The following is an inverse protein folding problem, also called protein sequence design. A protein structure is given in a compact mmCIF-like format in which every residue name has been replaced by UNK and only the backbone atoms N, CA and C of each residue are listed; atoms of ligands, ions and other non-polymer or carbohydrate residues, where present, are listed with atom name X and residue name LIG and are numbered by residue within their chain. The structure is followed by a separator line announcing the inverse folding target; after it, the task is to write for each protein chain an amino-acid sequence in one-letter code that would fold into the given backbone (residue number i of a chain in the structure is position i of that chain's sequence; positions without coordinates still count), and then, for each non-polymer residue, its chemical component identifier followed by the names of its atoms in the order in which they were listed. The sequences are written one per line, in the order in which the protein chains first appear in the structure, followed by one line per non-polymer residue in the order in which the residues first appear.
data_IF_412033529703
#
_entry.id   IF_412033529703
#
_cell.length_a   1.000
_cell.length_b   1.000
_cell.length_c   1.000
_cell.angle_alpha   90.00
_cell.angle_beta   90.00
_cell.angle_gamma   90.00
#
_symmetry.space_group_name_H-M   'P 1'
#
loop_
_entity.id
_entity.type
_entity.pdbx_description
1 polymer ?
#
# COMPACT_ATOMS: atom_id res chain seq x y z
N UNK A 1 -0.35 22.90 -31.28
CA UNK A 1 -0.30 23.47 -29.47
C UNK A 1 -1.12 22.44 -29.09
N UNK A 2 -0.77 21.86 -28.06
CA UNK A 2 -1.35 20.89 -26.78
C UNK A 2 -0.17 20.99 -26.03
N UNK A 3 -0.49 21.80 -25.17
CA UNK A 3 -0.02 22.07 -23.85
C UNK A 3 -0.57 20.64 -23.21
N UNK A 4 -0.21 19.78 -23.07
CA UNK A 4 -0.22 18.68 -21.86
C UNK A 4 0.35 18.60 -20.83
N UNK A 5 0.18 20.00 -20.32
CA UNK A 5 0.27 20.37 -18.53
C UNK A 5 -0.80 19.15 -17.94
N UNK A 6 -1.10 18.14 -18.22
CA UNK A 6 -1.37 16.83 -17.72
C UNK A 6 -0.90 16.94 -16.32
N UNK A 7 -1.73 17.52 -15.73
CA UNK A 7 -0.68 16.88 -14.32
C UNK A 7 -1.46 15.38 -13.80
N UNK A 8 0.05 14.28 -14.46
CA UNK A 8 0.33 13.60 -14.38
C UNK A 8 -0.16 12.53 -13.39
N UNK A 9 -1.10 12.48 -12.86
CA UNK A 9 -2.14 11.73 -11.74
C UNK A 9 -1.67 10.42 -12.15
N UNK A 10 -0.80 9.51 -11.27
CA UNK A 10 -0.65 8.43 -11.07
C UNK A 10 -1.80 7.66 -11.31
N UNK A 11 -1.73 6.48 -12.25
CA UNK A 11 -2.76 5.63 -12.50
C UNK A 11 -2.82 4.67 -11.11
N UNK A 12 -4.15 4.40 -10.91
CA UNK A 12 -4.67 2.97 -10.20
C UNK A 12 -3.52 1.88 -10.04
N UNK A 13 -2.62 1.72 -10.79
CA UNK A 13 -2.01 0.62 -10.83
C UNK A 13 -0.56 1.05 -10.13
N UNK A 14 0.07 1.99 -10.57
CA UNK A 14 1.08 2.78 -10.23
C UNK A 14 0.76 3.13 -8.72
N UNK A 15 -0.10 4.17 -8.73
CA UNK A 15 -0.58 4.50 -7.15
C UNK A 15 -0.93 2.86 -6.00
N UNK A 16 -1.63 1.66 -6.61
CA UNK A 16 -1.18 0.79 -6.03
C UNK A 16 0.33 -0.24 -5.72
N UNK A 17 0.92 -0.03 -6.89
CA UNK A 17 2.29 -0.48 -6.75
C UNK A 17 3.12 0.47 -5.58
N UNK A 18 3.04 2.05 -6.15
CA UNK A 18 3.83 2.85 -5.15
C UNK A 18 3.61 3.03 -3.70
N UNK A 19 2.06 2.77 -3.74
CA UNK A 19 1.89 2.86 -2.08
C UNK A 19 2.36 1.37 -1.37
N UNK A 20 3.27 0.47 -1.98
CA UNK A 20 3.68 -0.73 -0.98
C UNK A 20 5.40 -0.45 -1.06
N UNK A 21 5.89 0.39 -1.76
CA UNK A 21 7.22 0.59 -2.07
C UNK A 21 8.08 0.77 -0.91
N UNK A 22 7.81 1.96 0.02
CA UNK A 22 8.09 2.17 1.21
C UNK A 22 7.44 2.94 2.21
N UNK A 23 7.57 3.67 3.14
CA UNK A 23 6.30 4.35 4.02
C UNK A 23 6.25 6.02 3.20
N UNK A 24 7.79 6.51 2.65
CA UNK A 24 7.63 7.50 1.69
C UNK A 24 7.07 7.31 0.35
N UNK A 25 7.01 6.22 -0.13
CA UNK A 25 5.96 5.42 -1.40
C UNK A 25 4.69 5.77 -1.30
N UNK A 26 4.42 5.49 0.00
CA UNK A 26 2.95 5.25 0.79
C UNK A 26 2.28 6.55 0.48
N UNK A 27 2.78 7.56 1.12
CA UNK A 27 2.47 9.43 0.95
C UNK A 27 2.83 9.68 0.10
N UNK A 28 3.67 9.31 -1.18
CA UNK A 28 3.33 10.28 -2.64
C UNK A 28 2.34 8.97 -3.35
N UNK A 29 2.35 8.22 -2.92
CA UNK A 29 0.60 6.98 -3.63
C UNK A 29 -0.52 8.05 -3.12
N UNK A 30 -0.69 8.39 -1.35
CA UNK A 30 -1.53 8.98 -1.43
C UNK A 30 -1.99 10.11 -1.80
N UNK A 31 -1.18 10.99 -2.11
CA UNK A 31 -1.09 12.29 -1.63
C UNK A 31 -0.87 12.45 -3.61
N UNK A 32 -0.42 12.17 -4.43
CA UNK A 32 -0.42 12.35 -5.36
C UNK A 32 -0.98 11.08 -6.49
N UNK A 33 -1.27 10.14 -6.20
CA UNK A 33 -1.63 9.31 -6.78
C UNK A 33 -3.54 8.98 -6.65
N UNK A 34 -4.18 7.90 -7.65
CA UNK A 34 -5.49 7.68 -7.60
C UNK A 34 -6.20 7.40 -6.32
N UNK A 35 -6.46 7.94 -5.34
CA UNK A 35 -7.00 7.61 -4.40
C UNK A 35 -8.45 6.74 -4.30
N UNK A 36 -9.00 6.98 -5.18
CA UNK A 36 -10.08 6.64 -5.32
C UNK A 36 -10.66 4.94 -6.18
N UNK A 37 -9.26 5.16 -7.11
CA UNK A 37 -9.46 4.02 -7.56
C UNK A 37 -8.58 2.93 -7.08
N UNK A 38 -7.70 3.17 -6.17
CA UNK A 38 -6.55 2.47 -5.43
C UNK A 38 -6.99 2.39 -4.25
N UNK A 39 -7.99 2.73 -3.67
CA UNK A 39 -8.13 2.96 -2.59
C UNK A 39 -8.13 1.93 -1.34
N UNK A 40 -8.47 0.66 -2.17
CA UNK A 40 -8.20 -0.49 -2.00
C UNK A 40 -6.91 -1.44 -1.28
N UNK A 41 -5.86 -0.90 -1.90
CA UNK A 41 -4.35 -1.55 -2.12
C UNK A 41 -3.53 0.01 -1.24
N UNK A 42 -3.92 1.01 -1.28
CA UNK A 42 -3.96 1.76 -0.44
C UNK A 42 -4.09 1.71 1.27
N UNK A 43 -5.41 1.42 1.40
CA UNK A 43 -5.92 0.72 2.54
C UNK A 43 -4.68 -0.76 3.30
N UNK A 44 -4.88 -1.69 2.46
CA UNK A 44 -4.13 -2.77 2.71
C UNK A 44 -2.35 -2.40 3.06
N UNK A 45 -1.71 -1.36 2.14
CA UNK A 45 -0.75 -0.88 2.59
C UNK A 45 -0.26 -0.38 3.45
N UNK A 46 -1.19 0.36 4.00
CA UNK A 46 -1.23 1.39 5.37
C UNK A 46 -1.11 0.35 6.31
N UNK A 47 -1.88 -0.27 6.66
CA UNK A 47 -1.92 -1.35 7.75
C UNK A 47 -0.69 -1.80 7.37
N UNK A 48 -0.22 -2.55 6.54
CA UNK A 48 0.89 -3.24 6.46
C UNK A 48 2.08 -2.82 7.23
N UNK A 49 1.77 -1.06 6.81
CA UNK A 49 3.19 -0.31 7.19
C UNK A 49 2.76 0.12 8.71
N UNK A 50 1.66 0.10 9.01
CA UNK A 50 1.47 0.61 10.52
C UNK A 50 1.75 -0.88 11.59
N UNK A 51 1.67 -2.09 10.83
CA UNK A 51 2.21 -3.49 11.54
C UNK A 51 3.70 -3.35 11.37
N UNK A 52 3.96 -3.20 10.61
CA UNK A 52 5.64 -3.40 10.23
C UNK A 52 6.68 -2.05 11.21
N UNK A 53 5.65 -1.01 11.79
CA UNK A 53 5.87 -0.11 12.67
C UNK A 53 5.39 -0.40 13.77
N UNK A 54 4.73 -1.19 14.37
CA UNK A 54 5.05 -1.73 15.52
C UNK A 54 6.31 -2.95 15.36
N UNK A 55 6.35 -3.17 14.77
CA UNK A 55 7.55 -4.10 14.88
C UNK A 55 8.83 -4.17 15.33
N UNK A 56 8.99 -2.30 15.14
CA UNK A 56 10.26 -2.17 15.76
C UNK A 56 10.72 -2.07 17.06
N UNK A 57 9.77 -2.40 18.10
CA UNK A 57 9.24 -2.69 19.56
C UNK A 57 10.49 -4.20 19.45
N UNK A 58 11.53 -4.05 20.60
CA UNK A 58 12.40 -4.98 20.64
C UNK A 58 11.45 -6.82 21.09
N UNK A 59 10.49 -6.65 21.55
CA UNK A 59 10.18 -7.72 22.18
C UNK A 59 8.92 -8.52 21.24
N UNK A 60 8.45 -8.27 20.66
CA UNK A 60 7.60 -8.22 19.47
C UNK A 60 8.07 -8.57 18.10
N UNK A 61 9.30 -8.10 17.88
CA UNK A 61 10.01 -8.31 16.50
C UNK A 61 10.14 -9.14 15.80
N UNK A 62 10.58 -9.80 16.69
CA UNK A 62 10.48 -11.59 16.08
C UNK A 62 9.56 -12.63 15.22
N UNK A 63 8.01 -11.69 16.24
CA UNK A 63 6.82 -12.30 15.20
C UNK A 63 6.69 -11.49 14.15
N UNK A 64 6.68 -10.15 14.66
CA UNK A 64 5.87 -9.17 13.73
C UNK A 64 6.75 -8.85 12.41
N UNK A 65 7.85 -8.59 12.40
CA UNK A 65 8.33 -8.56 11.44
C UNK A 65 8.56 -9.45 10.46
N UNK A 66 8.27 -11.00 10.32
CA UNK A 66 8.56 -11.99 9.87
C UNK A 66 6.82 -11.71 8.88
N UNK A 67 6.09 -11.65 9.84
CA UNK A 67 4.15 -11.84 9.40
C UNK A 67 4.59 -10.43 8.36
N UNK A 68 4.85 -8.73 8.92
CA UNK A 68 4.72 -7.76 8.23
C UNK A 68 5.49 -8.26 7.15
N UNK A 69 6.43 -8.52 6.61
CA UNK A 69 7.31 -8.80 5.42
C UNK A 69 6.67 -9.88 4.26
N UNK A 70 5.59 -11.27 4.65
CA UNK A 70 4.65 -12.04 4.23
C UNK A 70 3.80 -11.41 3.47
N UNK A 71 2.70 -10.55 4.39
CA UNK A 71 1.70 -9.62 4.12
C UNK A 71 2.19 -8.32 3.14
N UNK A 72 3.53 -8.06 3.65
CA UNK A 72 3.57 -6.90 1.90
C UNK A 72 3.99 -7.71 1.32
N UNK A 73 4.82 -9.07 0.71
CA UNK A 73 4.88 -9.60 -0.65
C UNK A 73 3.37 -10.29 -1.24
N UNK A 74 2.63 -10.39 -0.39
CA UNK A 74 1.83 -10.94 -0.87
C UNK A 74 0.48 -9.31 -1.20
N UNK A 75 0.34 -8.43 -0.66
CA UNK A 75 -0.10 -7.70 -1.29
C UNK A 75 0.59 -6.66 -2.31
N UNK A 76 2.00 -6.77 -2.28
CA UNK A 76 2.56 -6.24 -3.66
C UNK A 76 2.11 -6.84 -4.82
N UNK A 77 2.35 -8.34 -4.71
CA UNK A 77 2.07 -9.05 -6.10
C UNK A 77 0.74 -9.27 -5.93
N UNK A 78 -0.24 -8.88 -5.13
CA UNK A 78 -1.96 -8.38 -5.73
C UNK A 78 -1.44 -6.82 -6.13
N UNK A 79 -1.11 -6.17 -5.85
CA UNK A 79 -1.05 -4.92 -6.79
C UNK A 79 -0.64 -4.64 -7.74
N UNK A 80 0.47 -5.48 -8.49
CA UNK A 80 0.92 -5.54 -9.92
C UNK A 80 0.03 -6.07 -10.74
N UNK A 81 -0.87 -7.03 -9.76
CA UNK A 81 -1.90 -8.01 -10.85
C UNK A 81 -3.02 -6.96 -10.65
N UNK A 82 -3.28 -5.92 -10.36
CA UNK A 82 -4.54 -5.33 -10.11
C UNK A 82 -5.97 -5.91 -9.31
N UNK A 83 -5.16 -7.24 -8.75
CA UNK A 83 -6.46 -7.94 -7.78
C UNK A 83 -6.77 -7.31 -6.83
N UNK A 84 -7.84 -7.36 -6.61
CA UNK A 84 -8.23 -6.23 -5.16
C UNK A 84 -8.51 -7.87 -3.97
N UNK A 85 -7.75 -8.90 -4.04
CA UNK A 85 -7.94 -9.71 -3.20
C UNK A 85 -7.19 -9.45 -1.94
N UNK A 86 -8.18 -9.89 -0.91
CA UNK A 86 -7.86 -9.68 0.60
C UNK A 86 -6.38 -10.19 0.99
N UNK A 87 -5.94 -9.44 1.64
CA UNK A 87 -4.15 -10.32 2.10
C UNK A 87 -4.87 -11.13 3.84
N UNK A 88 -4.04 -11.86 3.62
CA UNK A 88 -4.41 -12.37 4.85
C UNK A 88 -4.14 -11.52 6.28
N UNK A 89 -5.33 -11.88 7.31
CA UNK A 89 -5.03 -10.85 8.71
C UNK A 89 -5.82 -9.87 8.28
N UNK A 90 -5.32 -9.31 7.15
CA UNK A 90 -5.62 -7.53 7.27
C UNK A 90 -6.76 -7.17 6.31
N UNK A 91 -7.09 -8.16 5.03
CA UNK A 91 -8.06 -7.93 4.44
C UNK A 91 -8.94 -7.12 4.77
N UNK A 92 -9.75 -7.41 5.87
CA UNK A 92 -11.25 -6.79 6.42
C UNK A 92 -11.15 -5.38 7.03
N UNK A 93 -9.66 -4.91 7.53
CA UNK A 93 -9.31 -3.26 7.86
C UNK A 93 -9.61 -2.62 6.73
N UNK A 94 -10.72 -1.96 6.90
CA UNK A 94 -10.52 -0.62 5.97
C UNK A 94 -10.17 0.55 6.66
N UNK A 95 -9.07 1.36 6.58
CA UNK A 95 -8.41 2.81 7.35
C UNK A 95 -9.23 4.25 6.72
N UNK A 96 -9.02 4.00 5.35
CA UNK A 96 -9.35 5.04 4.61
C UNK A 96 -11.23 4.92 4.03
N UNK A 97 -11.45 5.99 4.42
CA UNK A 97 -13.19 5.99 4.25
C UNK A 97 -13.19 6.53 2.91
#
# INVERSE_FOLDING_TARGET
MENKSTNQTMSKKMTGIVAYFSYIGFILAYLCGDREGAKFHLNQALIIHLISLVGFLPYIRMVVMPLATILWFIGFIYATREEETEVPVVGSIRLLK
#
